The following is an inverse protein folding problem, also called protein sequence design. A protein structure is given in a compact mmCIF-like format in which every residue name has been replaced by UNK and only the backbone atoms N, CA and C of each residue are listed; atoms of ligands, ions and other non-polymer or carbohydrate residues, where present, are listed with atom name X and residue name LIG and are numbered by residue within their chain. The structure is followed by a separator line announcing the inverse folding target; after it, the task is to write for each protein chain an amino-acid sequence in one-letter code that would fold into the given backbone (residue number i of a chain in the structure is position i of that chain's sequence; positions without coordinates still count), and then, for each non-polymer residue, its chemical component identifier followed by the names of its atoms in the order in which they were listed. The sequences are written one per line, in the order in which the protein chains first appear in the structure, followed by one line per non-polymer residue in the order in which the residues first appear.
data_IF_738180158246
#
_entry.id   IF_738180158246
#
_cell.length_a   1.000
_cell.length_b   1.000
_cell.length_c   1.000
_cell.angle_alpha   90.00
_cell.angle_beta   90.00
_cell.angle_gamma   90.00
#
_symmetry.space_group_name_H-M   'P 1'
#
loop_
_entity.id
_entity.type
_entity.pdbx_description
1 polymer ?
#
# COMPACT_ATOMS: atom_id res chain seq x y z
N UNK A 1 12.77 -8.90 -4.01
CA UNK A 1 11.39 -8.34 -3.97
C UNK A 1 11.27 -6.46 -3.73
N UNK A 2 12.29 -6.03 -3.95
CA UNK A 2 12.04 -4.17 -3.98
C UNK A 2 12.06 -3.86 -5.30
N UNK A 3 12.66 -4.43 -6.43
CA UNK A 3 12.59 -3.66 -7.48
C UNK A 3 11.51 -4.37 -8.59
N UNK A 4 10.94 -5.71 -7.62
CA UNK A 4 9.56 -6.10 -8.74
C UNK A 4 8.57 -5.30 -7.75
N UNK A 5 8.54 -4.82 -6.56
CA UNK A 5 7.40 -4.40 -5.67
C UNK A 5 7.32 -2.57 -6.12
N UNK A 6 8.36 -2.40 -6.95
CA UNK A 6 8.67 -1.31 -7.03
C UNK A 6 8.92 -0.21 -6.17
N UNK A 7 9.52 -0.65 -4.90
CA UNK A 7 10.48 -0.03 -3.65
C UNK A 7 11.69 0.36 -4.21
N UNK A 8 12.35 0.13 -5.35
CA UNK A 8 13.66 0.21 -5.81
C UNK A 8 13.45 0.06 -7.33
N UNK A 9 14.61 0.97 -7.53
CA UNK A 9 15.00 0.77 -9.09
C UNK A 9 15.99 0.40 -9.82
N UNK A 10 16.11 -0.10 -11.05
CA UNK A 10 16.96 -1.05 -11.34
C UNK A 10 18.74 0.05 -11.48
N UNK A 11 19.75 -0.24 -11.65
CA UNK A 11 20.98 0.42 -12.27
C UNK A 11 21.08 0.46 -13.50
N UNK A 12 20.36 -0.53 -13.96
CA UNK A 12 20.43 -0.89 -15.85
C UNK A 12 19.28 -2.01 -16.36
N UNK A 13 18.59 -1.67 -17.37
CA UNK A 13 17.62 -2.67 -18.28
C UNK A 13 16.56 -2.11 -17.67
N UNK A 14 15.45 -3.08 -17.93
CA UNK A 14 13.81 -2.50 -17.31
C UNK A 14 13.05 -3.51 -16.97
N UNK A 15 12.06 -3.31 -15.40
CA UNK A 15 11.39 -4.76 -15.73
C UNK A 15 10.34 -4.26 -16.07
N UNK A 16 9.78 -4.92 -17.10
CA UNK A 16 8.77 -4.80 -18.09
C UNK A 16 7.50 -6.42 -17.68
N UNK A 17 6.21 -5.89 -16.99
CA UNK A 17 4.97 -6.44 -16.73
C UNK A 17 3.85 -5.95 -17.15
N UNK A 18 2.93 -6.71 -17.71
CA UNK A 18 1.43 -6.66 -17.55
C UNK A 18 0.43 -6.95 -16.20
N UNK A 19 1.32 -7.30 -15.42
CA UNK A 19 0.48 -7.66 -14.24
C UNK A 19 0.42 -6.54 -13.50
N UNK A 20 -0.17 -6.54 -12.15
CA UNK A 20 -0.42 -5.33 -10.99
C UNK A 20 0.48 -6.22 -10.06
N UNK A 21 2.09 -5.80 -9.58
CA UNK A 21 2.56 -6.15 -8.33
C UNK A 21 2.80 -5.56 -7.21
N UNK A 22 1.75 -6.15 -6.01
CA UNK A 22 1.37 -5.27 -4.92
C UNK A 22 2.69 -4.94 -3.97
N UNK A 23 2.86 -3.97 -3.59
CA UNK A 23 3.74 -3.75 -2.97
C UNK A 23 3.74 -4.57 -2.00
N UNK A 24 4.85 -4.70 -1.18
CA UNK A 24 5.45 -5.79 -0.40
C UNK A 24 4.54 -5.17 1.38
N UNK A 25 3.30 -5.85 1.61
CA UNK A 25 2.74 -5.91 2.59
C UNK A 25 2.86 -6.53 3.62
N UNK A 26 3.91 -8.09 3.26
CA UNK A 26 3.83 -8.86 4.04
C UNK A 26 5.22 -9.05 5.07
N UNK A 27 6.04 -7.87 4.95
CA UNK A 27 7.74 -8.32 5.52
C UNK A 27 7.86 -6.59 6.38
N UNK A 28 7.01 -6.92 7.78
CA UNK A 28 7.76 -6.15 9.12
C UNK A 28 7.64 -5.02 8.78
N UNK A 29 7.23 -3.59 7.70
CA UNK A 29 7.29 -2.82 7.62
C UNK A 29 6.13 -1.81 6.71
N UNK A 30 4.87 -2.80 6.66
CA UNK A 30 3.34 -2.35 5.77
C UNK A 30 2.69 -1.67 6.57
N UNK A 31 3.52 -1.59 7.99
CA UNK A 31 2.10 -0.90 9.12
C UNK A 31 3.28 -0.26 10.09
N UNK A 32 3.27 1.01 10.27
CA UNK A 32 3.85 1.87 11.14
C UNK A 32 3.04 1.70 12.28
N UNK A 33 4.33 1.19 13.60
CA UNK A 33 3.56 1.07 15.05
C UNK A 33 3.45 2.01 15.66
N UNK A 34 4.20 3.78 15.62
CA UNK A 34 3.33 5.02 16.18
C UNK A 34 2.25 4.93 15.49
N UNK A 35 1.87 4.64 14.60
CA UNK A 35 0.48 5.18 13.53
C UNK A 35 -1.03 4.61 13.98
N UNK A 36 -1.82 5.11 14.30
CA UNK A 36 -3.41 4.75 14.38
C UNK A 36 -4.02 3.81 13.80
N UNK A 37 -4.59 2.86 13.77
CA UNK A 37 -4.82 1.80 12.87
C UNK A 37 -5.42 2.46 11.35
N UNK A 38 -6.53 3.57 12.06
CA UNK A 38 -6.66 4.62 10.89
C UNK A 38 -6.06 5.32 10.14
N UNK A 39 -4.58 5.80 10.46
CA UNK A 39 -4.01 6.27 9.87
C UNK A 39 -2.72 5.19 9.06
N UNK A 40 -2.70 3.88 9.60
CA UNK A 40 -2.30 3.27 8.38
C UNK A 40 -3.46 3.19 7.28
N UNK A 41 -4.52 2.68 7.78
CA UNK A 41 -5.59 2.91 6.40
C UNK A 41 -4.97 4.01 5.66
N UNK A 42 -5.13 5.04 5.74
CA UNK A 42 -4.77 6.25 5.19
C UNK A 42 -3.72 6.52 4.18
N UNK A 43 -2.39 5.77 5.06
CA UNK A 43 -0.80 5.18 4.52
C UNK A 43 -0.78 4.37 3.24
N UNK A 44 -1.65 3.08 3.46
CA UNK A 44 -1.79 1.95 2.51
C UNK A 44 -2.73 2.91 1.15
N UNK A 45 -3.28 3.47 1.87
CA UNK A 45 -4.63 4.38 0.33
C UNK A 45 -3.37 5.04 -0.52
N UNK A 46 -2.52 5.63 0.11
CA UNK A 46 -1.71 6.83 -0.27
C UNK A 46 -0.66 6.11 -1.53
N UNK A 47 -0.24 4.47 -1.27
CA UNK A 47 0.84 4.22 -1.46
C UNK A 47 -0.22 3.57 -2.64
N UNK A 48 -1.59 3.38 -2.64
CA UNK A 48 -2.04 2.30 -4.22
C UNK A 48 -2.89 3.55 -5.01
N UNK A 49 -2.71 4.94 -4.56
CA UNK A 49 -3.37 5.87 -5.35
C UNK A 49 -4.54 6.66 -5.10
N UNK A 50 -5.00 5.06 -3.96
CA UNK A 50 -6.78 5.82 -3.43
C UNK A 50 -6.49 7.03 -2.88
N UNK A 51 -7.09 8.42 -2.97
CA UNK A 51 -7.41 9.37 -1.95
C UNK A 51 -8.69 10.17 -2.60
N UNK A 52 -9.32 10.71 -1.59
CA UNK A 52 -10.85 11.34 -1.50
C UNK A 52 -11.58 10.51 -1.32
N UNK A 53 -12.76 10.33 -2.38
CA UNK A 53 -13.81 9.72 -1.46
C UNK A 53 -13.37 7.92 -1.69
N UNK A 54 -12.71 7.51 -2.65
CA UNK A 54 -11.66 6.07 -2.31
C UNK A 54 -11.33 5.96 -1.00
N UNK A 55 -10.92 6.95 -0.90
CA UNK A 55 -9.93 6.75 0.63
C UNK A 55 -11.11 6.75 1.83
N UNK A 56 -12.10 7.14 1.80
CA UNK A 56 -12.98 7.10 2.49
C UNK A 56 -13.78 6.07 2.86
N UNK A 57 -14.20 5.73 1.64
CA UNK A 57 -14.67 3.68 1.10
C UNK A 57 -13.70 3.16 2.02
N UNK A 58 -12.31 2.95 1.65
CA UNK A 58 -11.96 1.92 1.98
C UNK A 58 -11.62 1.80 3.68
N UNK A 59 -11.75 3.03 4.70
CA UNK A 59 -11.59 3.66 5.93
C UNK A 59 -13.21 3.12 6.17
N UNK A 60 -14.45 3.44 5.76
CA UNK A 60 -15.49 2.82 6.51
C UNK A 60 -15.68 1.10 6.39
N UNK A 61 -15.02 0.83 5.36
CA UNK A 61 -14.90 -0.80 4.91
C UNK A 61 -14.42 -1.13 6.01
N UNK A 62 -13.08 -0.74 6.23
CA UNK A 62 -12.21 -1.41 7.45
C UNK A 62 -13.01 -1.28 8.84
N UNK A 63 -13.73 -0.16 9.01
CA UNK A 63 -14.03 0.01 10.39
C UNK A 63 -15.26 -0.91 10.61
N UNK A 64 -15.99 -1.32 9.32
CA UNK A 64 -17.27 -2.26 9.30
C UNK A 64 -17.20 -3.90 9.65
N UNK A 65 -15.80 -3.83 9.18
CA UNK A 65 -15.00 -5.24 8.88
C UNK A 65 -14.54 -5.62 10.51
N UNK A 66 -13.90 -4.40 11.01
CA UNK A 66 -13.71 -4.32 12.78
C UNK A 66 -14.33 -4.41 13.64
N UNK A 67 -15.94 -3.86 13.27
CA UNK A 67 -16.70 -4.09 14.35
C UNK A 67 -17.24 -5.55 14.80
#
# INVERSE_FOLDING_TARGET
MRLLGGADVPDSGTIATDRSISWPVGLTGGFQGSMTGRDNIKFVCRVYGATGEAMREKIRYVQEFAA
#
